data_IF_687244132504
#
_entry.id   IF_687244132504
#
_cell.length_a   1.000
_cell.length_b   1.000
_cell.length_c   1.000
_cell.angle_alpha   90.00
_cell.angle_beta   90.00
_cell.angle_gamma   90.00
#
_symmetry.space_group_name_H-M   'P 1'
#
loop_
_entity.id
_entity.type
_entity.pdbx_description
1 polymer ?
#
# COMPACT_ATOMS: atom_id res chain seq x y z
N UNK A 1 -0.41 2.81 -8.12
CA UNK A 1 -0.39 3.98 -7.27
C UNK A 1 -1.89 5.15 -7.29
N UNK A 2 -1.39 5.65 -6.00
CA UNK A 2 -2.96 5.76 -5.30
C UNK A 2 -4.06 5.29 -5.34
N UNK A 3 -3.73 4.04 -5.10
CA UNK A 3 -4.69 2.69 -5.12
C UNK A 3 -5.21 2.73 -3.59
N UNK A 4 -5.16 3.68 -3.20
CA UNK A 4 -5.38 4.03 -1.67
C UNK A 4 -4.67 3.20 -0.51
N UNK A 5 -3.32 3.20 -0.66
CA UNK A 5 -3.05 2.44 0.26
C UNK A 5 -2.33 3.19 1.83
N UNK A 6 -2.01 4.39 2.00
CA UNK A 6 -1.63 5.42 3.10
C UNK A 6 -3.21 5.14 3.76
N UNK A 7 -4.64 5.40 2.78
CA UNK A 7 -5.83 5.84 3.62
C UNK A 7 -5.99 4.34 4.42
N UNK A 8 -5.72 3.08 3.86
CA UNK A 8 -5.81 1.37 3.93
C UNK A 8 -5.21 1.55 4.98
N UNK A 9 -3.63 2.14 5.65
CA UNK A 9 -2.76 2.10 6.44
C UNK A 9 -3.67 2.90 7.95
N UNK A 10 -3.90 4.03 7.18
CA UNK A 10 -4.63 4.73 8.81
C UNK A 10 -5.80 3.56 9.38
N UNK A 11 -6.67 3.41 8.13
CA UNK A 11 -7.89 2.37 8.72
C UNK A 11 -7.40 1.40 9.52
N UNK A 12 -6.70 0.84 8.81
CA UNK A 12 -5.78 -0.62 9.43
C UNK A 12 -5.58 -0.13 10.99
N UNK A 13 -4.53 0.97 11.11
CA UNK A 13 -4.40 1.17 12.67
C UNK A 13 -5.50 1.86 13.37
N UNK A 14 -6.09 2.69 12.86
CA UNK A 14 -7.41 3.13 13.40
C UNK A 14 -8.49 1.80 14.17
N UNK A 15 -8.87 1.19 13.48
CA UNK A 15 -9.71 0.12 13.46
C UNK A 15 -9.05 -1.28 14.43
N UNK A 16 -8.12 -1.54 14.09
CA UNK A 16 -7.11 -2.91 13.89
C UNK A 16 -6.46 -2.72 15.52
N UNK A 17 -5.57 -1.67 15.16
CA UNK A 17 -4.03 -1.83 16.29
C UNK A 17 -4.42 -0.90 17.57
N UNK A 18 -4.82 0.69 17.23
CA UNK A 18 -5.00 1.47 18.09
C UNK A 18 -6.13 1.00 19.06
N UNK A 19 -7.21 0.44 18.95
CA UNK A 19 -7.84 0.23 19.86
C UNK A 19 -7.74 -0.97 20.47
N UNK A 20 -6.47 -2.14 20.08
CA UNK A 20 -6.13 -2.63 21.26
C UNK A 20 -4.90 -2.47 21.54
N UNK A 21 -4.25 -1.81 21.50
CA UNK A 21 -3.27 -1.07 22.30
C UNK A 21 -3.80 -0.43 23.93
N UNK A 22 -2.39 -1.02 24.98
CA UNK A 22 -2.90 -0.81 26.26
C UNK A 22 -2.37 0.25 26.45
N UNK A 23 -0.99 0.44 26.58
CA UNK A 23 -0.42 1.89 26.73
C UNK A 23 -0.65 2.78 26.14
N UNK A 24 -1.14 4.04 27.16
CA UNK A 24 -1.79 4.97 26.20
C UNK A 24 -0.47 5.82 25.60
N UNK A 25 0.34 6.32 26.12
CA UNK A 25 1.68 7.14 25.75
C UNK A 25 1.89 6.30 23.95
N UNK A 26 2.38 5.13 24.07
CA UNK A 26 2.23 4.32 22.66
C UNK A 26 1.63 4.53 21.59
N UNK A 27 0.01 4.79 22.08
CA UNK A 27 -1.34 5.29 21.44
C UNK A 27 -1.19 6.04 20.75
N UNK A 28 -0.82 7.32 21.64
CA UNK A 28 -0.77 8.50 21.06
C UNK A 28 0.24 8.60 20.32
N UNK A 29 1.36 8.29 20.42
CA UNK A 29 2.72 8.01 19.55
C UNK A 29 2.50 7.58 18.14
N UNK A 30 1.89 6.67 18.27
CA UNK A 30 1.52 5.94 16.95
C UNK A 30 0.58 6.23 16.34
N UNK A 31 -0.69 6.89 16.59
CA UNK A 31 -1.56 8.34 15.86
C UNK A 31 -1.20 9.38 15.51
N UNK A 32 -0.15 9.91 15.85
CA UNK A 32 1.02 10.65 15.51
C UNK A 32 1.79 10.25 14.16
N UNK A 33 2.39 9.29 14.20
CA UNK A 33 3.04 8.58 13.33
C UNK A 33 1.84 8.61 12.13
N UNK A 34 0.53 8.50 11.96
CA UNK A 34 0.14 7.75 11.04
C UNK A 34 -0.02 8.66 9.69
N UNK A 35 -0.21 8.17 8.53
CA UNK A 35 -0.15 9.02 7.42
C UNK A 35 -1.31 9.59 7.10
N UNK A 36 -0.68 10.43 6.79
CA UNK A 36 -1.55 12.32 6.41
C UNK A 36 -2.51 12.05 5.50
N UNK A 37 -3.75 11.46 5.44
CA UNK A 37 -4.73 11.31 4.17
C UNK A 37 -4.30 13.15 2.67
N UNK A 38 -3.01 12.96 2.00
CA UNK A 38 -2.78 13.85 1.22
C UNK A 38 -3.28 14.10 -0.17
N UNK A 39 -4.39 15.45 0.59
CA UNK A 39 -4.94 15.69 -1.11
C UNK A 39 -4.45 16.20 -2.56
N UNK A 40 -3.10 15.91 -2.29
CA UNK A 40 -1.96 16.87 -3.43
C UNK A 40 -1.75 15.13 -4.33
N UNK A 41 -1.15 15.97 -5.39
CA UNK A 41 -1.45 14.94 -6.77
C UNK A 41 -0.06 14.30 -7.08
N UNK A 42 1.05 14.73 -6.33
CA UNK A 42 2.34 15.15 -6.19
C UNK A 42 3.10 13.66 -5.51
N UNK A 43 3.65 12.41 -5.57
CA UNK A 43 4.24 11.37 -5.16
C UNK A 43 5.74 12.49 -4.45
N UNK A 44 5.75 12.39 -3.05
CA UNK A 44 6.88 13.43 -2.26
C UNK A 44 7.95 12.36 -2.26
N UNK A 45 7.89 10.95 -1.86
CA UNK A 45 9.45 10.44 -1.39
C UNK A 45 9.47 9.04 -2.00
N UNK A 46 9.84 8.35 -2.53
CA UNK A 46 10.40 6.99 -2.88
C UNK A 46 10.60 6.02 -1.48
N UNK A 47 11.20 6.81 -0.75
CA UNK A 47 11.52 5.81 0.81
C UNK A 47 10.28 5.33 1.39
N UNK A 48 10.27 3.99 1.49
CA UNK A 48 9.55 3.05 2.45
C UNK A 48 9.05 3.86 3.83
N UNK A 49 8.19 3.88 4.11
CA UNK A 49 7.74 4.38 5.58
C UNK A 49 6.90 3.39 6.78
N UNK A 50 7.83 2.98 7.39
CA UNK A 50 7.27 1.79 9.03
C UNK A 50 5.76 2.56 9.59
N UNK A 51 4.48 2.24 9.60
CA UNK A 51 3.94 2.73 10.71
C UNK A 51 3.39 1.78 11.10
N UNK A 52 3.56 1.93 12.78
CA UNK A 52 4.57 2.91 13.51
C UNK A 52 5.88 2.41 13.36
N UNK A 53 6.50 3.77 13.63
CA UNK A 53 8.17 3.60 13.45
C UNK A 53 8.70 2.40 14.11
N UNK A 54 8.28 2.10 15.53
CA UNK A 54 8.58 1.09 16.13
C UNK A 54 6.90 0.31 16.10
N UNK A 55 7.14 -1.19 16.32
CA UNK A 55 6.27 -2.55 15.85
C UNK A 55 5.14 -1.76 17.25
N UNK A 56 4.05 -1.50 16.93
CA UNK A 56 3.26 -1.63 18.03
C UNK A 56 2.86 -2.82 18.64
N UNK A 57 2.67 -3.20 19.64
CA UNK A 57 2.26 -4.59 20.24
C UNK A 57 0.40 -4.42 20.77
N UNK A 58 -0.40 -5.81 20.13
CA UNK A 58 -1.76 -5.27 20.51
C UNK A 58 -2.27 -6.67 20.73
N UNK A 59 -2.97 -6.96 21.60
CA UNK A 59 -3.77 -8.34 21.93
C UNK A 59 -4.79 -8.93 20.92
N UNK A 60 -4.66 -9.51 20.26
CA UNK A 60 -5.82 -9.96 19.07
C UNK A 60 -6.49 -11.43 19.96
N UNK A 61 -7.18 -11.83 18.87
CA UNK A 61 -8.30 -13.02 19.77
C UNK A 61 -8.27 -13.76 20.90
N UNK A 62 -8.05 -13.29 22.01
CA UNK A 62 -7.79 -13.03 23.62
C UNK A 62 -6.71 -12.64 23.29
N UNK A 63 -5.88 -12.98 24.51
CA UNK A 63 -4.61 -12.67 25.12
C UNK A 63 -3.29 -12.92 24.36
N UNK A 64 -3.79 -12.86 22.89
CA UNK A 64 -2.20 -13.29 21.92
C UNK A 64 -1.74 -12.02 21.64
N UNK A 65 -0.32 -11.74 21.89
CA UNK A 65 0.13 -10.75 22.10
C UNK A 65 1.10 -10.80 20.48
N UNK A 66 0.77 -9.90 19.75
CA UNK A 66 1.10 -9.62 18.24
C UNK A 66 1.75 -8.03 17.95
N UNK A 67 2.70 -8.06 17.92
CA UNK A 67 3.65 -6.99 16.92
C UNK A 67 3.28 -6.92 15.44
N UNK A 68 2.77 -5.71 15.62
CA UNK A 68 2.11 -5.26 14.04
C UNK A 68 2.99 -3.66 13.85
N UNK A 69 3.36 -3.64 12.46
CA UNK A 69 4.17 -2.37 11.33
C UNK A 69 3.80 -2.93 10.29
N UNK A 70 3.15 -1.41 10.03
CA UNK A 70 2.57 -1.88 8.25
C UNK A 70 4.02 -0.81 7.92
N UNK A 71 4.26 -1.29 6.29
CA UNK A 71 4.92 -0.36 5.36
C UNK A 71 4.11 0.34 4.32
N UNK A 72 4.16 1.36 4.13
CA UNK A 72 4.12 2.39 3.34
C UNK A 72 5.11 2.36 2.29
N UNK A 73 4.85 1.75 0.74
CA UNK A 73 5.78 2.27 0.06
C UNK A 73 5.51 2.75 -1.29
N UNK A 74 5.90 3.06 -1.87
CA UNK A 74 5.51 3.82 -3.47
C UNK A 74 5.08 2.73 -4.61
N UNK A 75 5.56 1.74 -4.31
CA UNK A 75 5.16 0.36 -5.35
C UNK A 75 4.83 0.44 -7.06
N UNK A 76 5.09 0.00 -7.81
CA UNK A 76 6.00 0.25 -9.15
C UNK A 76 4.97 1.28 -9.93
N UNK A 77 5.63 1.76 -10.66
CA UNK A 77 5.28 2.77 -11.61
C UNK A 77 3.78 2.52 -12.38
N UNK A 78 2.61 2.97 -12.54
CA UNK A 78 1.80 3.31 -13.31
C UNK A 78 1.73 3.25 -14.95
N UNK A 79 1.22 3.19 -16.12
CA UNK A 79 1.64 3.93 -16.85
C UNK A 79 0.70 5.39 -16.87
N UNK A 80 1.01 6.73 -17.01
CA UNK A 80 0.36 7.73 -17.08
C UNK A 80 0.04 8.19 -15.65
N UNK A 81 1.21 7.60 -14.68
CA UNK A 81 1.29 8.38 -13.14
C UNK A 81 2.07 9.37 -13.64
N UNK A 82 1.14 10.79 -12.50
CA UNK A 82 2.27 12.14 -11.97
C UNK A 82 2.68 12.35 -11.36
N UNK A 83 3.97 13.14 -11.28
CA UNK A 83 4.61 12.91 -9.98
C UNK A 83 6.17 12.72 -10.54
N UNK A 84 6.43 11.90 -10.94
CA UNK A 84 8.02 11.29 -11.64
C UNK A 84 8.75 12.22 -12.81
N UNK A 85 8.25 13.26 -13.01
CA UNK A 85 8.22 14.16 -14.51
C UNK A 85 8.42 15.39 -13.34
N UNK A 86 9.85 15.86 -13.36
CA UNK A 86 9.65 17.29 -13.70
C UNK A 86 10.10 17.86 -15.14
N UNK A 87 9.36 19.41 -15.75
CA UNK A 87 9.51 19.75 -16.63
C UNK A 87 9.17 18.47 -17.58
N UNK A 88 10.23 18.43 -18.68
CA UNK A 88 9.85 17.40 -19.51
C UNK A 88 11.19 15.52 -19.21
N UNK A 89 11.72 16.03 -18.55
CA UNK A 89 12.95 14.87 -17.22
C UNK A 89 12.52 14.40 -16.83
N UNK A 90 12.88 12.92 -16.67
CA UNK A 90 12.18 12.41 -15.32
C UNK A 90 13.52 12.83 -13.60
N UNK A 91 12.53 12.78 -12.95
CA UNK A 91 12.61 13.48 -11.78
C UNK A 91 13.62 12.58 -10.97
N UNK A 92 15.06 13.24 -11.06
CA UNK A 92 16.10 12.44 -10.08
C UNK A 92 15.61 12.59 -8.35
N UNK A 93 16.16 11.45 -8.12
CA UNK A 93 16.00 11.12 -6.09
C UNK A 93 17.20 10.60 -5.87
N UNK A 94 17.61 10.92 -5.07
CA UNK A 94 18.59 10.37 -3.93
C UNK A 94 18.09 9.88 -3.35
N UNK A 95 18.54 7.89 -2.81
CA UNK A 95 18.27 7.32 -2.08
C UNK A 95 19.37 6.56 -0.72
N UNK A 96 19.06 6.23 0.01
CA UNK A 96 19.88 5.49 0.92
C UNK A 96 21.22 4.29 0.40
N UNK A 97 20.15 4.26 -0.82
CA UNK A 97 21.25 2.57 -1.74
C UNK A 97 21.71 3.10 -3.01
N UNK A 98 22.70 4.10 -3.12
CA UNK A 98 23.18 4.34 -4.32
C UNK A 98 24.17 5.74 -3.80
N UNK A 99 24.91 5.83 -4.21
CA UNK A 99 25.89 7.16 -4.06
C UNK A 99 25.55 8.48 -4.99
N UNK A 100 24.91 8.01 -6.15
CA UNK A 100 24.59 8.90 -7.28
C UNK A 100 22.68 8.90 -7.11
N UNK A 101 22.07 10.38 -7.55
CA UNK A 101 21.21 10.33 -7.49
C UNK A 101 20.40 9.01 -9.04
N UNK A 102 19.47 8.71 -8.65
CA UNK A 102 18.65 7.82 -9.88
C UNK A 102 17.18 8.70 -10.17
N UNK A 103 16.62 7.53 -11.28
CA UNK A 103 15.38 8.18 -11.72
C UNK A 103 14.52 7.49 -10.86
N UNK A 104 13.52 8.60 -10.41
CA UNK A 104 12.30 8.41 -9.29
C UNK A 104 12.03 7.06 -10.28
N UNK A 105 11.37 6.84 -10.80
CA UNK A 105 10.77 4.88 -11.30
C UNK A 105 11.85 4.10 -10.82
N UNK A 106 12.83 4.23 -11.16
CA UNK A 106 14.27 3.35 -10.44
C UNK A 106 14.34 2.98 -8.75
N UNK A 107 14.02 4.29 -8.50
CA UNK A 107 14.22 4.57 -6.92
C UNK A 107 12.53 3.95 -6.20
N UNK A 108 11.84 4.23 -6.94
CA UNK A 108 10.46 3.46 -6.39
C UNK A 108 10.76 2.15 -6.29
N UNK A 109 10.82 1.75 -8.12
CA UNK A 109 11.47 -0.14 -7.69
C UNK A 109 11.80 -0.86 -6.91
N UNK A 110 13.38 0.06 -6.43
CA UNK A 110 14.01 -0.60 -5.62
C UNK A 110 13.80 -0.56 -4.39
N UNK A 111 13.23 0.32 -3.94
CA UNK A 111 12.25 0.78 -2.65
C UNK A 111 10.80 -0.05 -2.31
N UNK A 112 10.76 -0.48 -3.28
CA UNK A 112 9.10 -1.65 -3.26
C UNK A 112 9.79 -2.96 -3.14
N UNK A 113 10.86 -3.16 -4.20
CA UNK A 113 11.30 -4.62 -3.99
C UNK A 113 12.06 -4.62 -2.49
N UNK A 114 13.01 -3.97 -1.94
CA UNK A 114 13.58 -4.09 -0.82
C UNK A 114 11.97 -4.57 0.27
N UNK A 115 11.08 -3.68 0.16
CA UNK A 115 10.06 -4.11 0.97
C UNK A 115 9.93 -5.13 1.24
N UNK A 116 9.47 -6.08 -0.41
CA UNK A 116 8.40 -7.14 -0.57
C UNK A 116 9.86 -7.94 0.37
N UNK A 117 11.23 -8.07 -0.29
CA UNK A 117 12.20 -8.93 -0.15
C UNK A 117 12.68 -8.89 1.61
N UNK A 118 12.82 -7.88 1.84
CA UNK A 118 13.88 -8.05 3.42
C UNK A 118 13.27 -7.46 4.69
N UNK A 119 11.61 -6.88 3.75
CA UNK A 119 11.08 -6.47 5.48
C UNK A 119 9.33 -6.67 5.63
N UNK A 120 8.85 -6.91 4.23
CA UNK A 120 7.29 -6.93 5.25
C UNK A 120 6.94 -8.73 5.22
N UNK A 121 6.66 -9.63 5.77
CA UNK A 121 6.15 -10.95 6.29
C UNK A 121 4.82 -10.91 5.80
N UNK A 122 3.86 -10.09 5.58
CA UNK A 122 3.13 -10.44 4.64
C UNK A 122 2.51 -9.37 4.05
N UNK A 123 2.18 -9.59 2.20
CA UNK A 123 1.87 -8.59 1.86
C UNK A 123 0.49 -8.10 1.18
N UNK A 124 0.63 -6.96 1.63
CA UNK A 124 -0.86 -6.99 0.91
C UNK A 124 -0.94 -6.05 -0.40
N UNK A 125 -1.04 -6.19 -1.43
CA UNK A 125 -1.04 -5.37 -3.32
C UNK A 125 -2.47 -5.14 -3.15
N UNK A 126 -2.64 -3.56 -3.11
CA UNK A 126 -3.49 -2.85 -3.56
C UNK A 126 -3.49 -2.49 -4.68
N UNK A 127 -4.92 -2.46 -5.20
CA UNK A 127 -5.17 -2.45 -6.39
C UNK A 127 -6.64 -1.70 -6.29
N UNK A 128 -7.28 -1.07 -7.60
CA UNK A 128 -8.22 -0.89 -7.84
C UNK A 128 -9.30 -0.72 -9.52
N UNK A 129 -10.19 -0.54 -9.15
CA UNK A 129 -11.40 -1.15 -10.46
C UNK A 129 -11.40 0.36 -11.71
N UNK A 130 -10.30 1.26 -11.24
CA UNK A 130 -10.25 2.21 -11.97
C UNK A 130 -11.38 3.56 -11.75
N UNK A 131 -12.19 3.05 -10.54
CA UNK A 131 -13.34 3.96 -9.94
C UNK A 131 -11.98 5.32 -8.67
N UNK A 132 -11.17 4.48 -8.17
CA UNK A 132 -10.00 5.54 -7.41
C UNK A 132 -9.02 6.27 -8.06
N UNK A 133 -8.90 6.98 -7.94
CA UNK A 133 -7.71 7.90 -8.94
C UNK A 133 -8.35 8.33 -9.90
N UNK A 134 -7.03 8.79 -10.95
CA UNK A 134 -7.23 9.39 -12.06
C UNK A 134 -6.76 8.23 -13.45
N UNK A 135 -6.36 7.47 -12.87
CA UNK A 135 -5.99 6.35 -14.00
C UNK A 135 -6.75 4.95 -14.17
N UNK A 136 -7.28 4.68 -15.39
CA UNK A 136 -8.23 3.80 -15.91
C UNK A 136 -7.28 2.37 -15.27
N UNK A 137 -8.26 1.24 -15.29
CA UNK A 137 -7.96 0.14 -14.86
C UNK A 137 -6.88 -0.68 -15.23
N UNK A 138 -6.97 -0.69 -16.61
CA UNK A 138 -5.69 -1.07 -17.38
C UNK A 138 -4.36 -0.44 -17.09
N UNK A 139 -4.16 0.27 -16.49
CA UNK A 139 -2.77 1.56 -16.47
C UNK A 139 -2.46 0.52 -15.14
N UNK A 140 -3.39 0.08 -14.22
CA UNK A 140 -2.87 -0.83 -12.97
C UNK A 140 -2.44 -2.19 -13.35
N UNK A 141 -2.71 -2.46 -14.20
CA UNK A 141 -2.53 -4.40 -14.65
C UNK A 141 -0.97 -4.75 -13.97
N UNK A 142 -0.23 -3.94 -14.95
CA UNK A 142 1.40 -3.99 -14.90
C UNK A 142 1.83 -4.08 -13.61
N UNK A 143 1.52 -3.20 -12.91
CA UNK A 143 2.41 -2.93 -11.89
C UNK A 143 1.74 -3.71 -10.94
N UNK A 144 0.69 -4.55 -10.92
CA UNK A 144 -0.50 -5.30 -10.10
C UNK A 144 0.23 -6.45 -10.37
N UNK A 145 0.56 -6.97 -11.68
CA UNK A 145 1.00 -8.65 -12.14
C UNK A 145 2.49 -8.39 -11.75
N UNK A 146 3.07 -7.72 -11.80
CA UNK A 146 4.82 -7.55 -11.09
C UNK A 146 5.06 -8.07 -9.88
N UNK A 147 4.17 -6.93 -9.13
CA UNK A 147 4.28 -7.13 -7.72
C UNK A 147 3.34 -8.53 -6.93
N UNK A 148 2.67 -8.97 -7.68
CA UNK A 148 2.02 -10.36 -7.20
C UNK A 148 3.32 -11.32 -7.50
N UNK A 149 3.73 -11.39 -9.14
CA UNK A 149 4.37 -12.29 -9.23
C UNK A 149 5.84 -11.83 -8.34
N UNK A 150 6.58 -10.86 -8.01
CA UNK A 150 7.94 -11.21 -7.08
C UNK A 150 7.06 -11.28 -5.36
N UNK A 151 6.18 -11.12 -5.20
CA UNK A 151 5.84 -12.06 -3.83
C UNK A 151 5.94 -13.49 -4.22
N UNK A 152 4.69 -14.18 -5.05
CA UNK A 152 4.77 -15.46 -5.50
C UNK A 152 6.04 -16.49 -5.40
N UNK A 153 7.35 -15.34 -6.27
CA UNK A 153 8.14 -15.62 -6.64
C UNK A 153 9.50 -15.90 -5.13
N UNK A 154 9.10 -15.39 -4.14
CA UNK A 154 9.41 -15.74 -2.94
C UNK A 154 8.83 -16.43 -2.16
N UNK A 155 7.82 -17.05 -2.15
CA UNK A 155 6.75 -17.46 -1.37
C UNK A 155 6.34 -16.63 -0.18
N UNK A 156 6.03 -15.39 0.11
CA UNK A 156 5.40 -14.82 1.10
C UNK A 156 3.99 -14.97 0.46
N UNK A 157 3.27 -15.18 1.88
CA UNK A 157 2.15 -15.13 2.14
C UNK A 157 1.29 -13.40 2.17
N UNK A 158 -0.04 -13.29 1.21
CA UNK A 158 -0.37 -11.83 0.89
C UNK A 158 -1.63 -12.26 0.10
N UNK A 159 -2.38 -11.08 0.11
CA UNK A 159 -3.65 -10.83 -0.43
C UNK A 159 -4.40 -9.51 -1.18
N UNK A 160 -4.80 -9.46 -2.28
CA UNK A 160 -5.20 -8.63 -2.89
C UNK A 160 -6.01 -8.21 -2.99
N UNK A 161 -6.38 -6.54 -2.70
CA UNK A 161 -7.33 -5.50 -2.34
C UNK A 161 -7.83 -4.70 -3.07
N UNK A 162 -8.93 -4.93 -4.11
CA UNK A 162 -9.34 -4.11 -5.23
C UNK A 162 -9.92 -3.30 -4.51
N UNK A 163 -9.76 -2.11 -4.42
CA UNK A 163 -10.44 -0.35 -3.99
C UNK A 163 -11.16 -0.04 -4.72
N UNK A 164 -12.52 0.63 -4.69
CA UNK A 164 -13.52 0.71 -5.25
C UNK A 164 -14.50 1.59 -4.81
N UNK A 165 -14.97 2.64 -5.57
CA UNK A 165 -16.57 3.17 -5.17
C UNK A 165 -17.61 2.30 -4.61
N UNK A 166 -17.75 1.15 -5.72
CA UNK A 166 -18.54 0.07 -5.37
C UNK A 166 -18.83 -1.22 -5.31
N UNK A 167 -17.98 -1.14 -4.27
CA UNK A 167 -17.16 -2.60 -3.96
C UNK A 167 -18.42 -3.78 -4.12
N UNK A 168 -19.37 -3.65 -3.90
CA UNK A 168 -20.30 -4.82 -4.27
C UNK A 168 -20.82 -5.00 -5.31
N UNK A 169 -20.26 -3.95 -6.48
CA UNK A 169 -20.59 -4.29 -7.98
C UNK A 169 -20.04 -5.12 -8.58
N UNK A 170 -20.81 -5.73 -9.92
CA UNK A 170 -20.40 -6.74 -10.58
C UNK A 170 -18.96 -6.57 -11.09
N UNK A 171 -18.80 -5.21 -11.69
CA UNK A 171 -17.13 -5.03 -12.00
C UNK A 171 -16.14 -4.72 -11.27
N UNK A 172 -16.10 -4.82 -9.63
CA UNK A 172 -15.25 -4.75 -8.59
C UNK A 172 -15.07 -6.07 -8.31
N UNK A 173 -16.35 -7.29 -8.36
CA UNK A 173 -16.20 -8.29 -8.11
C UNK A 173 -15.83 -9.05 -9.43
N UNK A 174 -15.99 -9.16 -10.77
CA UNK A 174 -15.50 -9.64 -11.71
C UNK A 174 -13.50 -9.18 -11.67
N UNK A 175 -12.96 -8.02 -11.51
CA UNK A 175 -11.96 -8.15 -11.26
C UNK A 175 -11.37 -8.98 -10.04
N UNK A 176 -12.02 -8.63 -9.24
CA UNK A 176 -11.37 -9.88 -8.04
C UNK A 176 -11.51 -11.19 -8.47
N UNK A 177 -12.45 -11.87 -9.72
CA UNK A 177 -12.37 -13.48 -9.61
C UNK A 177 -11.61 -13.15 -10.63
N UNK A 178 -11.15 -12.46 -11.46
CA UNK A 178 -10.26 -12.44 -12.62
C UNK A 178 -8.31 -12.11 -11.98
N UNK A 179 -8.53 -11.42 -11.42
CA UNK A 179 -7.36 -11.71 -10.23
C UNK A 179 -6.72 -12.95 -9.46
N UNK A 180 -8.18 -14.11 -8.65
CA UNK A 180 -7.75 -14.92 -8.31
C UNK A 180 -7.52 -15.94 -9.36
N UNK A 181 -8.55 -15.89 -10.78
CA UNK A 181 -8.27 -17.07 -11.60
C UNK A 181 -6.83 -16.74 -12.13
N UNK A 182 -6.40 -15.49 -12.27
CA UNK A 182 -5.00 -15.44 -13.12
C UNK A 182 -3.99 -15.62 -12.34
N UNK A 183 -3.70 -15.40 -10.83
CA UNK A 183 -3.07 -15.78 -10.08
C UNK A 183 -2.83 -16.74 -8.98
N UNK A 184 -3.90 -17.10 -9.33
CA UNK A 184 -4.43 -18.41 -7.54
C UNK A 184 -4.13 -18.11 -6.53
N UNK A 185 -4.55 -16.56 -6.08
CA UNK A 185 -4.73 -15.83 -4.93
C UNK A 185 -5.80 -15.39 -4.73
N UNK A 186 -5.73 -15.14 -3.23
CA UNK A 186 -7.41 -14.24 -2.58
C UNK A 186 -7.41 -12.76 -3.26
N UNK A 187 -8.69 -12.58 -3.50
CA UNK A 187 -8.96 -11.22 -3.91
C UNK A 187 -10.26 -10.55 -3.18
N UNK A 188 -9.99 -9.64 -2.76
CA UNK A 188 -11.18 -9.04 -2.20
C UNK A 188 -11.42 -7.24 -2.38
N UNK A 189 -12.62 -7.17 -2.93
CA UNK A 189 -12.88 -5.69 -3.28
C UNK A 189 -13.46 -5.35 -2.06
N UNK A 190 -13.24 -4.06 -1.97
CA UNK A 190 -13.34 -3.02 -0.53
C UNK A 190 -13.16 -1.18 -0.81
N UNK A 191 -14.07 -0.88 -0.25
CA UNK A 191 -14.13 0.38 -0.13
C UNK A 191 -13.39 1.05 0.98
N UNK A 192 -12.44 1.70 0.58
CA UNK A 192 -11.35 2.06 1.85
C UNK A 192 -11.95 3.87 2.29
N UNK A 193 -12.48 4.54 1.46
CA UNK A 193 -13.34 6.19 2.07
C UNK A 193 -14.03 5.61 3.14
N UNK A 194 -13.23 7.26 4.10
CA UNK A 194 -13.73 6.88 5.42
C UNK A 194 -15.33 6.88 5.17
N UNK A 195 -15.56 5.85 6.00
CA UNK A 195 -17.48 6.37 6.65
C UNK A 195 -16.99 6.95 7.55
N UNK A 196 -17.60 8.11 7.41
CA UNK A 196 -18.24 9.37 8.10
C UNK A 196 -18.72 8.87 9.37
N UNK A 197 -18.10 8.84 10.51
CA UNK A 197 -18.82 8.38 11.68
C UNK A 197 -20.09 8.90 11.97
N UNK A 198 -20.97 7.70 11.86
CA UNK A 198 -22.04 8.45 12.81
C UNK A 198 -21.91 8.88 13.97
#
# INVERSE_FOLDING_TARGET
>A
MRTGKSTFIKRFMDVLVLPHMEDENDRERTKDELPQSASGRTIMTTEPKFVPKEAAEVKLMGDIPVKVRLIDCVGYMAEGAVGHVEGNEERMVKTPWFEHEIPFTKAAAVGTRKVIHDHATIGIVMTTDGTIGELERRQYEEPEEKTIRELQSIGKPFVVLVNSKKPYGEEAKRISEEIEEKYGVKANAGQLRAVKGR
#
